data_IF_274599600654
#
_entry.id   IF_274599600654
#
_cell.length_a   1.000
_cell.length_b   1.000
_cell.length_c   1.000
_cell.angle_alpha   90.00
_cell.angle_beta   90.00
_cell.angle_gamma   90.00
#
_symmetry.space_group_name_H-M   'P 1'
#
loop_
_entity.id
_entity.type
_entity.pdbx_description
1 polymer ?
#
# COMPACT_ATOMS: atom_id res chain seq x y z
N UNK A 1 24.73 29.80 8.71
CA UNK A 1 24.35 30.42 7.06
C UNK A 1 23.50 29.69 6.36
N UNK A 2 22.52 30.12 5.74
CA UNK A 2 20.78 30.80 5.59
C UNK A 2 21.70 29.81 4.17
N UNK A 3 21.16 28.86 3.34
CA UNK A 3 20.89 27.99 2.62
C UNK A 3 19.87 28.17 1.89
N UNK A 4 19.94 29.02 0.64
CA UNK A 4 18.84 29.40 -0.31
C UNK A 4 18.68 28.60 -1.47
N UNK A 5 17.68 28.66 -2.62
CA UNK A 5 17.66 27.71 -3.53
C UNK A 5 18.14 28.19 -4.61
N UNK A 6 19.25 29.39 -4.24
CA UNK A 6 20.36 30.18 -5.19
C UNK A 6 21.69 29.60 -4.85
N UNK A 7 21.79 28.88 -4.08
CA UNK A 7 22.92 28.36 -3.74
C UNK A 7 23.10 26.47 -4.15
N UNK A 8 21.89 26.30 -4.66
CA UNK A 8 22.16 24.90 -5.34
C UNK A 8 22.69 24.93 -6.85
N UNK A 9 24.08 23.93 -7.34
CA UNK A 9 24.44 24.07 -8.29
C UNK A 9 23.68 23.15 -9.14
N UNK A 10 23.30 24.00 -9.99
CA UNK A 10 22.64 22.85 -11.27
C UNK A 10 24.08 21.61 -11.64
N UNK A 11 23.56 20.35 -11.47
CA UNK A 11 24.59 19.37 -12.13
C UNK A 11 24.35 18.61 -13.47
N UNK A 12 24.46 18.68 -14.26
CA UNK A 12 24.29 18.44 -15.82
C UNK A 12 24.16 16.62 -15.03
N UNK A 13 23.60 15.82 -15.52
CA UNK A 13 23.58 14.35 -15.39
C UNK A 13 23.26 13.83 -16.74
N UNK A 14 24.15 13.25 -17.03
CA UNK A 14 23.91 12.74 -19.00
C UNK A 14 23.47 11.19 -18.75
N UNK A 15 23.61 10.75 -18.10
CA UNK A 15 22.89 9.00 -17.62
C UNK A 15 21.66 8.91 -17.38
N UNK A 16 20.45 8.29 -17.56
CA UNK A 16 19.41 8.07 -17.77
C UNK A 16 19.61 7.07 -16.34
N UNK A 17 19.14 7.95 -14.79
CA UNK A 17 18.58 7.07 -13.47
C UNK A 17 17.92 5.81 -13.69
N UNK A 18 18.81 4.90 -13.42
CA UNK A 18 18.03 3.95 -13.07
C UNK A 18 17.19 3.49 -12.08
N UNK A 19 15.96 3.98 -11.87
CA UNK A 19 15.13 4.04 -11.21
C UNK A 19 14.27 2.44 -11.34
N UNK A 20 13.74 1.98 -9.83
CA UNK A 20 13.05 0.83 -9.35
C UNK A 20 11.54 0.92 -8.87
N UNK A 21 10.59 0.67 -9.57
CA UNK A 21 8.97 1.23 -9.41
C UNK A 21 8.27 -0.22 -8.56
N UNK A 22 7.97 -0.18 -7.60
CA UNK A 22 7.24 -1.11 -6.49
C UNK A 22 5.75 -0.92 -7.01
N UNK A 23 5.16 -1.86 -7.47
CA UNK A 23 3.67 -1.72 -7.79
C UNK A 23 3.07 -3.02 -6.67
N UNK A 24 2.04 -3.31 -5.88
CA UNK A 24 1.88 -3.53 -4.71
C UNK A 24 0.27 -4.14 -4.54
N UNK A 25 -0.27 -4.61 -4.00
CA UNK A 25 -1.62 -5.22 -3.71
C UNK A 25 -1.71 -6.39 -2.48
N UNK A 26 -2.74 -6.53 -1.90
CA UNK A 26 -3.14 -7.30 -0.90
C UNK A 26 -4.84 -8.14 -0.73
N UNK A 27 -4.59 -9.58 -0.93
CA UNK A 27 -6.29 -9.87 -0.74
C UNK A 27 -5.73 -10.07 1.31
N UNK A 28 -6.97 -9.64 1.51
CA UNK A 28 -7.86 -10.17 2.88
C UNK A 28 -8.81 -10.61 2.98
N UNK A 29 -9.02 -11.11 3.98
CA UNK A 29 -10.60 -12.11 4.15
C UNK A 29 -10.96 -11.93 6.17
N UNK A 30 -11.94 -11.82 5.85
CA UNK A 30 -12.69 -11.84 7.81
C UNK A 30 -12.93 -13.41 7.63
N UNK A 31 -12.63 -13.68 8.84
CA UNK A 31 -13.67 -14.76 9.58
C UNK A 31 -14.77 -14.22 10.41
N UNK A 32 -14.92 -13.31 11.09
CA UNK A 32 -15.60 -12.69 11.65
C UNK A 32 -17.35 -12.72 10.96
N UNK A 33 -17.39 -13.18 9.95
CA UNK A 33 -19.12 -13.22 9.31
C UNK A 33 -19.48 -12.22 8.27
N UNK A 34 -20.06 -12.12 7.51
CA UNK A 34 -20.85 -11.37 6.42
C UNK A 34 -20.90 -10.08 6.54
N UNK A 35 -20.23 -8.97 6.00
CA UNK A 35 -20.43 -7.72 6.17
C UNK A 35 -19.58 -7.12 6.99
N UNK A 36 -18.58 -8.14 7.47
CA UNK A 36 -17.23 -7.03 8.25
C UNK A 36 -16.01 -7.02 7.55
N UNK A 37 -15.52 -5.91 7.33
CA UNK A 37 -14.61 -5.21 6.40
C UNK A 37 -13.05 -5.33 7.05
N UNK A 38 -12.45 -6.13 6.44
CA UNK A 38 -11.61 -6.32 7.05
C UNK A 38 -10.48 -5.46 8.12
N UNK A 39 -9.73 -5.22 8.93
CA UNK A 39 -8.78 -4.26 9.50
C UNK A 39 -7.32 -5.27 10.31
N UNK A 40 -6.45 -4.79 10.11
CA UNK A 40 -5.13 -5.60 10.28
C UNK A 40 -5.51 -5.33 11.76
N UNK A 41 -5.51 -4.85 12.63
CA UNK A 41 -5.93 -4.93 14.05
C UNK A 41 -6.66 -6.34 14.88
N UNK A 42 -7.37 -6.82 14.08
CA UNK A 42 -8.52 -7.99 13.92
C UNK A 42 -7.45 -9.33 14.42
N UNK A 43 -7.68 -10.13 15.22
CA UNK A 43 -6.78 -11.80 14.55
C UNK A 43 -7.55 -12.70 13.81
N UNK A 44 -9.15 -11.51 13.85
CA UNK A 44 -9.95 -12.54 12.92
C UNK A 44 -10.21 -12.59 11.44
N UNK A 45 -9.25 -11.23 11.20
CA UNK A 45 -8.91 -10.41 9.83
C UNK A 45 -7.94 -10.65 9.21
N UNK A 46 -7.58 -11.59 8.51
CA UNK A 46 -6.28 -11.78 8.28
C UNK A 46 -5.66 -11.92 6.20
N UNK A 47 -4.48 -11.46 5.71
CA UNK A 47 -3.52 -11.74 4.55
C UNK A 47 -3.64 -12.75 4.59
N UNK A 48 -4.13 -13.16 3.49
CA UNK A 48 -3.34 -14.40 2.62
C UNK A 48 -2.91 -14.66 1.24
N UNK A 49 -3.16 -13.17 0.48
CA UNK A 49 -2.08 -12.77 -0.63
C UNK A 49 -1.77 -11.77 -0.66
N UNK A 50 -0.15 -11.66 -1.19
CA UNK A 50 0.80 -10.14 -1.61
C UNK A 50 1.17 -10.47 -2.84
N UNK A 51 0.76 -9.34 -4.15
CA UNK A 51 1.50 -9.50 -4.91
C UNK A 51 2.26 -8.44 -4.82
N UNK A 52 3.30 -8.39 -5.75
CA UNK A 52 4.04 -7.23 -5.83
C UNK A 52 5.08 -7.33 -7.46
N UNK A 53 5.12 -6.10 -7.97
CA UNK A 53 5.83 -5.95 -9.55
C UNK A 53 6.95 -5.10 -9.05
N UNK A 54 8.45 -5.36 -9.27
CA UNK A 54 9.55 -4.72 -9.27
C UNK A 54 10.03 -4.26 -10.71
N UNK A 55 9.76 -3.03 -11.11
CA UNK A 55 10.44 -2.47 -12.47
C UNK A 55 10.91 -1.43 -12.65
N UNK A 56 11.70 -1.28 -13.46
CA UNK A 56 12.65 -0.36 -14.10
C UNK A 56 12.00 0.49 -14.83
N UNK A 57 11.80 1.74 -14.44
CA UNK A 57 11.70 3.06 -15.02
C UNK A 57 11.80 3.20 -16.39
N UNK A 58 12.77 3.29 -16.93
CA UNK A 58 13.23 3.01 -18.10
C UNK A 58 13.92 1.68 -18.71
N UNK A 59 13.28 0.40 -18.59
CA UNK A 59 13.27 -0.42 -19.18
C UNK A 59 12.16 -1.29 -18.96
N UNK A 60 11.30 -1.08 -20.55
CA UNK A 60 10.27 -2.11 -20.86
C UNK A 60 10.33 -3.97 -20.68
N UNK A 61 11.92 -4.50 -20.29
CA UNK A 61 11.97 -5.59 -20.23
C UNK A 61 12.64 -6.40 -18.91
N UNK A 62 12.83 -5.69 -17.57
CA UNK A 62 13.37 -5.62 -17.04
C UNK A 62 12.38 -5.43 -15.65
N UNK A 63 11.38 -6.57 -15.60
CA UNK A 63 10.35 -6.77 -14.17
C UNK A 63 10.30 -8.20 -13.76
N UNK A 64 10.29 -8.15 -12.12
CA UNK A 64 10.15 -9.37 -11.16
C UNK A 64 8.60 -9.17 -10.93
N UNK A 65 8.15 -10.44 -10.85
CA UNK A 65 6.56 -10.32 -10.05
C UNK A 65 6.38 -11.57 -9.50
N UNK A 66 6.18 -11.11 -8.01
CA UNK A 66 5.91 -12.18 -7.06
C UNK A 66 4.13 -12.17 -6.93
N UNK A 67 4.29 -13.81 -6.25
CA UNK A 67 3.26 -14.12 -5.61
C UNK A 67 3.24 -14.65 -4.37
N UNK A 68 2.82 -14.12 -3.34
CA UNK A 68 3.43 -14.64 -1.78
C UNK A 68 1.94 -15.22 -1.53
N UNK A 69 1.80 -16.23 -0.81
CA UNK A 69 0.37 -16.70 -0.55
C UNK A 69 0.85 -18.06 0.83
N UNK A 70 -0.14 -17.49 1.60
CA UNK A 70 -0.38 -19.00 2.55
C UNK A 70 -1.31 -19.40 1.90
N UNK A 71 -2.29 -19.62 0.95
CA UNK A 71 -3.00 -20.23 0.10
C UNK A 71 -2.41 -21.49 -0.87
N UNK A 72 -2.58 -22.81 -0.96
CA UNK A 72 -1.65 -23.43 -1.98
C UNK A 72 -2.19 -22.59 -3.68
N UNK A 73 -1.03 -22.52 -4.68
CA UNK A 73 -0.99 -21.97 -5.48
C UNK A 73 -0.86 -23.02 -6.47
N UNK A 74 -1.94 -23.90 -7.61
CA UNK A 74 -1.17 -24.74 -8.55
C UNK A 74 -0.69 -23.40 -10.11
N UNK A 75 0.83 -23.51 -9.98
CA UNK A 75 1.92 -22.57 -10.36
C UNK A 75 1.63 -22.72 -11.77
N UNK A 76 1.84 -24.40 -12.11
CA UNK A 76 1.96 -25.27 -13.52
C UNK A 76 0.58 -24.93 -14.52
N UNK A 77 -0.27 -24.92 -13.39
CA UNK A 77 -1.79 -24.39 -14.25
C UNK A 77 -2.33 -22.89 -14.51
N UNK A 78 -1.69 -22.18 -13.40
CA UNK A 78 -1.49 -20.71 -14.27
C UNK A 78 -0.13 -20.44 -15.09
N UNK A 79 0.40 -20.76 -15.01
CA UNK A 79 1.89 -21.10 -16.15
C UNK A 79 1.10 -21.48 -17.47
N UNK A 80 0.32 -22.69 -17.38
CA UNK A 80 -0.60 -23.04 -18.59
C UNK A 80 -1.51 -22.17 -19.45
N UNK A 81 -2.23 -21.75 -18.34
CA UNK A 81 -3.12 -20.83 -18.64
C UNK A 81 -3.00 -19.65 -19.63
N UNK A 82 -2.14 -19.01 -18.68
CA UNK A 82 -2.13 -17.50 -19.49
C UNK A 82 -0.48 -17.36 -19.76
N UNK A 83 0.17 -18.77 -20.49
CA UNK A 83 1.60 -18.49 -21.07
C UNK A 83 2.31 -17.68 -20.56
N UNK A 84 2.16 -17.35 -19.72
CA UNK A 84 3.43 -16.46 -18.35
C UNK A 84 4.27 -17.20 -17.90
N UNK A 85 5.43 -17.18 -17.77
CA UNK A 85 6.47 -17.55 -16.95
C UNK A 85 7.57 -16.49 -15.58
N UNK A 86 6.79 -15.49 -15.86
CA UNK A 86 7.66 -14.25 -15.57
C UNK A 86 7.17 -14.01 -14.01
N UNK A 87 5.50 -14.77 -13.37
CA UNK A 87 5.52 -14.61 -11.62
C UNK A 87 5.63 -15.65 -11.28
N UNK A 88 6.84 -15.61 -9.69
CA UNK A 88 7.09 -16.17 -9.02
C UNK A 88 6.06 -16.79 -7.99
N UNK A 89 6.17 -17.56 -7.59
CA UNK A 89 5.21 -17.78 -6.41
C UNK A 89 6.06 -18.72 -5.47
N UNK A 90 5.52 -18.02 -4.03
CA UNK A 90 5.89 -18.29 -2.90
C UNK A 90 4.96 -18.68 -2.00
N UNK A 91 4.67 -20.21 -1.63
CA UNK A 91 4.00 -20.29 -0.29
C UNK A 91 4.75 -20.62 0.62
N UNK A 92 3.66 -19.94 1.96
CA UNK A 92 4.17 -19.75 3.15
C UNK A 92 3.21 -20.02 4.16
N UNK A 93 3.42 -20.90 5.10
CA UNK A 93 2.31 -21.39 6.40
C UNK A 93 2.36 -20.55 6.63
N UNK A 94 2.61 -19.23 7.45
CA UNK A 94 1.94 -18.76 8.44
C UNK A 94 1.59 -17.18 8.10
N UNK A 95 0.98 -16.08 8.32
CA UNK A 95 0.43 -14.57 8.38
C UNK A 95 2.05 -13.87 8.44
N UNK A 96 2.55 -14.35 9.72
CA UNK A 96 4.56 -13.57 10.22
C UNK A 96 5.12 -14.00 8.90
N UNK A 97 4.89 -15.39 8.29
CA UNK A 97 6.17 -15.91 7.23
C UNK A 97 5.76 -14.76 5.84
N UNK A 98 4.62 -14.41 5.92
CA UNK A 98 4.06 -13.81 4.28
C UNK A 98 4.37 -12.57 4.35
N UNK A 99 4.42 -11.80 5.66
CA UNK A 99 4.77 -10.22 6.14
C UNK A 99 5.86 -10.10 6.04
N UNK A 100 6.64 -10.52 6.39
CA UNK A 100 8.47 -10.87 6.62
C UNK A 100 9.13 -11.70 5.30
N UNK A 101 8.30 -11.97 4.58
CA UNK A 101 9.17 -12.23 3.39
C UNK A 101 8.65 -11.61 2.31
N UNK A 102 7.74 -10.67 2.12
CA UNK A 102 7.25 -9.54 1.54
C UNK A 102 8.29 -7.75 2.03
N UNK A 103 8.47 -7.99 2.80
CA UNK A 103 9.28 -7.51 3.94
C UNK A 103 11.02 -7.36 3.23
N UNK A 104 11.14 -8.56 3.24
CA UNK A 104 12.75 -9.55 2.88
C UNK A 104 13.07 -9.00 1.08
N UNK A 105 11.98 -8.97 0.32
CA UNK A 105 11.66 -9.00 -0.81
C UNK A 105 11.91 -7.84 -1.44
N UNK A 106 11.13 -6.64 -0.72
CA UNK A 106 10.96 -5.32 -0.79
C UNK A 106 12.03 -4.46 -0.61
N UNK A 107 12.51 -5.12 0.32
CA UNK A 107 13.79 -4.43 1.09
C UNK A 107 15.13 -4.82 0.64
N UNK A 108 15.10 -5.74 -0.21
CA UNK A 108 16.63 -6.11 -0.62
C UNK A 108 16.20 -5.93 -2.21
N UNK A 109 15.50 -5.27 -2.72
CA UNK A 109 15.58 -4.34 -4.19
C UNK A 109 15.51 -2.96 -4.14
N UNK A 110 14.87 -2.40 -3.06
CA UNK A 110 15.05 -0.98 -2.57
C UNK A 110 14.28 -0.49 -3.31
N UNK A 111 13.44 -0.52 -3.88
CA UNK A 111 12.94 0.57 -5.28
C UNK A 111 12.69 1.81 -4.26
N UNK A 112 12.87 2.95 -5.52
CA UNK A 112 13.04 4.47 -5.08
C UNK A 112 11.35 4.85 -5.04
N UNK A 113 10.47 4.14 -5.67
CA UNK A 113 9.12 4.64 -5.47
C UNK A 113 8.49 3.64 -5.60
N UNK A 114 6.94 3.96 -5.35
CA UNK A 114 6.12 3.27 -5.00
C UNK A 114 4.67 3.67 -5.67
N UNK A 115 4.32 3.38 -6.48
CA UNK A 115 3.12 3.11 -7.36
C UNK A 115 2.01 2.26 -6.82
N UNK A 116 0.92 2.89 -6.63
CA UNK A 116 0.00 1.71 -5.82
C UNK A 116 -1.59 2.32 -5.85
N UNK A 117 -2.46 1.63 -5.90
CA UNK A 117 -4.05 1.95 -5.39
C UNK A 117 -4.72 2.13 -4.27
N UNK A 118 -5.16 2.73 -3.42
CA UNK A 118 -5.56 3.01 -1.97
C UNK A 118 -4.49 2.60 -0.60
N UNK A 119 -3.14 2.46 -1.21
CA UNK A 119 -2.06 1.36 -0.79
C UNK A 119 -2.24 2.16 1.13
N UNK A 120 -2.05 3.47 0.48
CA UNK A 120 -1.65 3.97 2.19
C UNK A 120 -2.68 3.94 2.66
N UNK A 121 -4.11 4.47 2.46
CA UNK A 121 -5.21 4.30 3.17
C UNK A 121 -5.78 2.77 4.10
N UNK A 122 -5.38 1.66 2.83
CA UNK A 122 -5.85 0.73 3.29
C UNK A 122 -4.96 -0.93 3.22
N UNK A 123 -3.88 -0.96 2.39
CA UNK A 123 -3.10 -2.17 2.51
C UNK A 123 -1.69 -1.56 3.58
N UNK A 124 -0.99 -0.62 3.24
CA UNK A 124 0.03 -0.19 4.77
C UNK A 124 -0.99 -0.46 5.73
N UNK A 125 -1.89 0.07 5.87
CA UNK A 125 -2.73 0.37 7.39
C UNK A 125 -2.93 -1.12 7.87
N UNK A 126 -3.83 -1.83 6.88
CA UNK A 126 -3.69 -3.35 6.99
C UNK A 126 -2.63 -3.83 7.39
N UNK A 127 -1.55 -4.16 7.18
CA UNK A 127 -0.21 -4.28 7.17
C UNK A 127 0.84 -3.95 8.56
N UNK A 128 0.60 -2.85 8.68
CA UNK A 128 1.65 -2.60 9.60
C UNK A 128 0.82 -2.67 10.77
N UNK A 129 -0.69 -2.72 11.06
CA UNK A 129 -1.50 -3.17 11.99
C UNK A 129 -1.22 -4.68 12.71
N UNK A 130 -1.32 -5.33 10.99
CA UNK A 130 -1.58 -6.89 11.28
C UNK A 130 -0.12 -6.95 11.99
N UNK A 131 1.26 -6.83 11.04
CA UNK A 131 2.61 -6.98 11.99
C UNK A 131 2.84 -6.62 13.64
N UNK A 132 2.35 -5.54 14.00
CA UNK A 132 1.78 -4.90 15.38
C UNK A 132 1.08 -6.30 16.07
N UNK A 133 0.36 -6.24 15.58
CA UNK A 133 -0.84 -7.33 15.93
C UNK A 133 -0.11 -8.80 16.50
N UNK A 134 0.93 -9.29 15.70
CA UNK A 134 1.43 -10.45 15.14
C UNK A 134 3.02 -10.07 16.26
N UNK A 135 3.22 -9.40 16.66
CA UNK A 135 4.50 -8.82 17.07
C UNK A 135 5.48 -9.18 16.41
N UNK A 136 5.26 -9.07 15.24
CA UNK A 136 7.11 -8.85 14.32
C UNK A 136 7.22 -7.62 13.71
N UNK A 137 6.52 -6.18 14.34
CA UNK A 137 6.34 -4.92 13.81
C UNK A 137 8.22 -4.38 13.20
N UNK A 138 8.86 -4.79 14.75
CA UNK A 138 10.26 -4.43 14.22
C UNK A 138 11.12 -4.93 13.47
N UNK A 139 10.65 -6.39 13.31
CA UNK A 139 11.31 -7.11 12.49
C UNK A 139 11.47 -7.32 11.13
N UNK A 140 10.09 -6.92 10.55
CA UNK A 140 9.12 -6.51 9.40
C UNK A 140 9.70 -4.91 8.78
N UNK A 141 10.05 -4.39 9.94
CA UNK A 141 10.77 -2.64 9.64
C UNK A 141 12.13 -3.11 8.92
N UNK A 142 12.52 -3.53 10.06
CA UNK A 142 14.09 -3.81 9.24
C UNK A 142 14.57 -4.45 8.60
N UNK A 143 13.77 -5.12 7.85
CA UNK A 143 13.56 -5.84 6.98
C UNK A 143 13.61 -5.04 5.29
N UNK A 144 12.21 -4.54 5.54
CA UNK A 144 11.88 -3.78 4.67
C UNK A 144 12.58 -2.12 4.42
N UNK A 145 13.11 -1.57 5.61
CA UNK A 145 13.99 -0.40 5.06
C UNK A 145 15.64 -0.98 5.28
N UNK A 146 15.93 -2.24 5.23
CA UNK A 146 17.30 -2.43 5.68
C UNK A 146 18.06 -1.64 6.90
N UNK A 147 17.09 -0.59 7.63
CA UNK A 147 18.26 0.34 8.54
C UNK A 147 18.23 -0.70 10.07
N UNK A 148 18.92 -0.49 10.60
CA UNK A 148 18.78 -0.55 12.30
C UNK A 148 18.91 0.50 13.10
N UNK A 149 17.60 0.77 12.91
CA UNK A 149 16.74 2.10 13.40
C UNK A 149 15.31 2.01 14.10
N UNK A 150 15.24 2.58 15.56
CA UNK A 150 14.12 2.65 15.94
C UNK A 150 13.20 3.55 15.17
N UNK A 151 11.89 2.97 14.52
CA UNK A 151 11.24 4.09 13.77
C UNK A 151 10.15 4.45 14.88
N UNK A 152 10.19 5.89 15.34
CA UNK A 152 9.29 6.88 15.82
C UNK A 152 7.76 7.47 14.82
N UNK A 153 6.92 6.71 14.68
CA UNK A 153 5.72 6.93 13.93
C UNK A 153 5.31 8.82 14.65
N UNK A 154 6.12 9.80 14.26
CA UNK A 154 5.90 11.31 14.32
C UNK A 154 4.51 11.56 13.43
N UNK A 155 3.51 11.05 13.65
CA UNK A 155 2.39 11.73 12.83
C UNK A 155 1.65 13.30 13.59
N UNK A 156 2.03 14.07 12.64
CA UNK A 156 1.66 15.44 12.86
C UNK A 156 -0.01 15.76 12.46
N UNK A 157 -0.91 16.18 12.73
CA UNK A 157 -2.48 16.61 12.21
C UNK A 157 -1.89 18.25 12.03
N UNK A 158 -2.16 19.02 10.97
CA UNK A 158 -2.49 19.78 10.95
C UNK A 158 -4.07 20.07 10.13
N UNK A 159 -4.67 21.33 10.74
CA UNK A 159 -6.32 21.69 10.35
C UNK A 159 -6.01 22.93 9.08
N UNK A 160 -6.23 22.21 7.95
CA UNK A 160 -6.58 23.35 6.61
C UNK A 160 -8.14 23.44 6.29
N UNK A 161 -8.54 24.53 6.32
CA UNK A 161 -9.54 25.17 5.87
C UNK A 161 -9.91 25.59 4.30
N UNK A 162 -10.77 24.51 3.65
CA UNK A 162 -10.55 24.73 2.13
C UNK A 162 -12.05 25.14 1.91
N UNK A 163 -12.17 25.86 1.51
CA UNK A 163 -13.61 26.97 0.83
C UNK A 163 -13.50 26.12 -0.96
N UNK A 164 -14.62 25.06 -0.90
CA UNK A 164 -15.26 24.84 -2.41
C UNK A 164 -16.46 24.94 -2.81
N UNK A 165 -16.75 25.68 -3.68
CA UNK A 165 -17.72 25.86 -4.19
C UNK A 165 -18.86 25.37 -4.77
N UNK A 166 -18.00 24.01 -5.53
CA UNK A 166 -18.60 23.86 -7.05
C UNK A 166 -19.15 22.30 -6.24
N UNK A 167 -18.97 21.37 -5.41
CA UNK A 167 -19.18 20.37 -5.44
C UNK A 167 -21.16 20.02 -5.48
N UNK A 168 -22.05 20.84 -4.98
CA UNK A 168 -23.36 20.70 -4.98
C UNK A 168 -23.98 20.43 -5.90
N UNK A 169 -23.42 20.55 -7.51
CA UNK A 169 -24.11 20.22 -8.61
C UNK A 169 -23.95 19.33 -9.14
N UNK A 170 -22.84 18.07 -8.58
CA UNK A 170 -22.51 16.58 -9.43
C UNK A 170 -23.24 15.98 -8.01
N UNK A 171 -23.42 16.46 -7.01
CA UNK A 171 -23.53 15.26 -5.62
C UNK A 171 -25.67 15.36 -6.05
N UNK A 172 -25.94 16.02 -6.28
CA UNK A 172 -27.57 15.80 -6.79
C UNK A 172 -27.78 14.42 -7.46
N UNK A 173 -26.87 14.00 -8.41
CA UNK A 173 -27.44 12.86 -8.78
C UNK A 173 -27.25 11.50 -8.42
N UNK A 174 -26.42 11.65 -7.09
CA UNK A 174 -25.88 9.98 -5.93
C UNK A 174 -27.11 10.01 -5.27
N UNK A 175 -28.36 10.61 -5.23
CA UNK A 175 -29.39 10.76 -4.71
C UNK A 175 -30.41 9.68 -4.41
N UNK A 176 -30.40 8.57 -6.24
CA UNK A 176 -31.18 7.53 -6.57
C UNK A 176 -30.68 6.56 -6.27
N UNK A 177 -29.29 6.04 -5.15
CA UNK A 177 -29.05 4.65 -4.70
C UNK A 177 -29.79 4.87 -3.42
N UNK A 178 -30.40 5.37 -2.98
CA UNK A 178 -30.87 5.27 -1.17
C UNK A 178 -30.23 5.84 -0.19
N UNK A 179 -28.92 5.97 -0.73
CA UNK A 179 -27.69 6.87 0.29
C UNK A 179 -28.42 8.20 0.68
N UNK A 180 -28.35 8.10 1.79
CA UNK A 180 -28.73 9.87 2.76
C UNK A 180 -27.27 10.38 3.01
N UNK A 181 -27.19 11.05 1.97
CA UNK A 181 -25.64 11.83 2.70
C UNK A 181 -25.42 12.62 3.54
N UNK A 182 -26.44 13.34 4.08
CA UNK A 182 -26.25 14.33 5.21
C UNK A 182 -25.54 13.29 6.68
N UNK A 183 -24.77 14.60 7.29
CA UNK A 183 -23.94 13.96 8.18
C UNK A 183 -23.17 12.61 8.20
N UNK A 184 -22.43 12.16 7.52
CA UNK A 184 -21.23 11.73 7.19
C UNK A 184 -20.13 11.90 7.24
N UNK A 185 -19.38 11.19 7.81
CA UNK A 185 -17.67 11.29 7.65
C UNK A 185 -17.44 10.74 6.64
N UNK A 186 -17.24 11.61 5.44
CA UNK A 186 -16.20 11.46 4.57
C UNK A 186 -14.93 11.44 4.49
N UNK A 187 -14.49 10.01 3.82
CA UNK A 187 -12.81 10.16 3.86
C UNK A 187 -12.31 10.75 2.58
N UNK A 188 -11.75 11.66 2.94
CA UNK A 188 -11.08 12.43 1.38
C UNK A 188 -10.00 11.97 0.90
N UNK A 189 -9.00 11.67 2.37
CA UNK A 189 -7.79 10.69 2.03
C UNK A 189 -7.00 9.85 2.81
N UNK A 190 -6.10 9.31 3.14
CA UNK A 190 -5.63 8.41 3.81
C UNK A 190 -5.47 9.03 5.30
N UNK A 191 -5.01 10.12 5.67
CA UNK A 191 -5.05 11.17 6.86
C UNK A 191 -6.24 11.73 6.81
N UNK A 192 -7.17 11.70 6.38
CA UNK A 192 -8.16 12.68 6.54
C UNK A 192 -9.81 12.76 6.19
N UNK A 193 -10.51 12.63 7.17
CA UNK A 193 -11.95 13.13 7.45
C UNK A 193 -12.47 13.78 7.34
N UNK A 194 -13.70 14.37 6.60
CA UNK A 194 -14.05 15.20 6.85
C UNK A 194 -15.76 14.96 7.58
N UNK A 195 -16.22 15.57 8.12
CA UNK A 195 -17.61 15.55 8.67
C UNK A 195 -18.78 16.76 7.70
N UNK A 196 -19.22 16.02 6.88
CA UNK A 196 -20.50 17.17 6.13
C UNK A 196 -21.27 17.10 6.66
N UNK A 197 -21.60 18.49 6.99
CA UNK A 197 -22.93 19.24 7.60
C UNK A 197 -23.27 19.59 6.24
N UNK A 198 -24.25 19.28 6.31
CA UNK A 198 -25.23 20.33 5.01
C UNK A 198 -26.17 21.21 5.54
N UNK A 199 -26.10 22.66 5.90
CA UNK A 199 -26.88 23.83 5.88
C UNK A 199 -27.76 23.57 4.94
#
# INVERSE_FOLDING_TARGET
MLITFKDIKKIDYFEEPKLLLLYWDIETSSSRGLGFFPVGEKENDYVYIIQFDIVFYNKSISRKRFCLSTIPINSQKFHSKYNSTELIFIELQTQEQLLLKFAELVGNYEPEFEISYNTSQFDWNFILKKARLLNIDDEFIRLLTKTKTTFQFNIQQATVRVVDCDIDKDNLKYEFAGINMNNRKIKISPNETMKCEFM
#
